data_IF_780166126785
#
_entry.id   IF_780166126785
#
_cell.length_a   1.000
_cell.length_b   1.000
_cell.length_c   1.000
_cell.angle_alpha   90.00
_cell.angle_beta   90.00
_cell.angle_gamma   90.00
#
_symmetry.space_group_name_H-M   'P 1'
#
loop_
_entity.id
_entity.type
_entity.pdbx_description
1 polymer ?
#
# COMPACT_ATOMS: atom_id res chain seq x y z
N UNK A 1 -17.45 0.77 -22.77
CA UNK A 1 -17.02 0.48 -21.45
C UNK A 1 -18.82 1.23 -20.83
N UNK A 2 -19.50 0.13 -20.55
CA UNK A 2 -21.01 0.40 -19.69
C UNK A 2 -20.62 0.77 -18.50
N UNK A 3 -21.81 1.31 -17.62
CA UNK A 3 -21.67 0.83 -16.29
C UNK A 3 -21.37 -0.23 -15.43
N UNK A 4 -22.20 -1.05 -16.74
CA UNK A 4 -22.06 -2.17 -15.81
C UNK A 4 -20.92 -3.62 -15.92
N UNK A 5 -20.33 -2.84 -17.29
CA UNK A 5 -18.79 -3.53 -17.62
C UNK A 5 -17.52 -3.16 -16.57
N UNK A 6 -18.34 -1.95 -16.43
CA UNK A 6 -16.91 -0.81 -15.20
C UNK A 6 -17.50 -1.54 -14.16
N UNK A 7 -18.39 -1.93 -13.04
CA UNK A 7 -19.04 -2.25 -12.16
C UNK A 7 -18.26 -3.62 -11.44
N UNK A 8 -18.48 -4.69 -13.13
CA UNK A 8 -17.61 -6.26 -13.00
C UNK A 8 -16.13 -6.03 -13.28
N UNK A 9 -15.44 -4.76 -14.03
CA UNK A 9 -14.37 -4.82 -13.89
C UNK A 9 -13.52 -5.01 -12.09
N UNK A 10 -14.57 -3.35 -11.69
CA UNK A 10 -14.63 -3.11 -10.33
C UNK A 10 -14.21 -4.32 -9.25
N UNK A 11 -15.53 -5.01 -9.12
CA UNK A 11 -15.50 -6.36 -8.45
C UNK A 11 -14.60 -7.55 -8.76
N UNK A 12 -14.19 -7.51 -10.23
CA UNK A 12 -12.93 -8.65 -10.80
C UNK A 12 -12.06 -8.15 -9.74
N UNK A 13 -11.66 -6.54 -10.07
CA UNK A 13 -10.24 -6.38 -9.25
C UNK A 13 -10.29 -6.19 -7.61
N UNK A 14 -11.60 -5.89 -6.60
CA UNK A 14 -11.59 -6.03 -5.03
C UNK A 14 -11.13 -7.81 -5.09
N UNK A 15 -11.92 -8.77 -5.67
CA UNK A 15 -11.40 -9.59 -5.52
C UNK A 15 -9.89 -10.68 -5.68
N UNK A 16 -9.53 -10.28 -6.90
CA UNK A 16 -7.98 -10.35 -6.98
C UNK A 16 -6.82 -9.34 -5.81
N UNK A 17 -7.64 -8.26 -5.13
CA UNK A 17 -6.83 -7.76 -4.22
C UNK A 17 -6.83 -8.77 -3.05
N UNK A 18 -8.03 -9.05 -2.77
CA UNK A 18 -8.45 -10.28 -1.78
C UNK A 18 -7.13 -11.23 -1.58
N UNK A 19 -7.36 -11.45 -2.73
CA UNK A 19 -6.27 -13.20 -3.53
C UNK A 19 -4.86 -12.91 -3.14
N UNK A 20 -4.44 -11.86 -3.55
CA UNK A 20 -3.55 -11.24 -3.47
C UNK A 20 -2.37 -10.85 -1.93
N UNK A 21 -3.45 -10.20 -1.59
CA UNK A 21 -3.63 -9.67 -0.14
C UNK A 21 -3.49 -11.29 1.14
N UNK A 22 -3.55 -12.38 0.81
CA UNK A 22 -4.16 -13.15 1.53
C UNK A 22 -2.25 -14.35 0.67
N UNK A 23 -2.23 -13.96 -0.23
CA UNK A 23 -0.96 -14.97 -0.69
C UNK A 23 0.46 -14.05 -0.48
N UNK A 24 0.11 -12.78 -1.35
CA UNK A 24 1.61 -12.18 -1.00
C UNK A 24 1.76 -11.81 0.48
N UNK A 25 0.92 -11.44 1.26
CA UNK A 25 0.81 -10.72 2.73
C UNK A 25 1.91 -12.58 3.42
N UNK A 26 1.87 -13.12 3.00
CA UNK A 26 2.67 -14.43 3.87
C UNK A 26 4.11 -14.20 3.89
N UNK A 27 4.13 -13.99 2.15
CA UNK A 27 5.76 -13.98 2.00
C UNK A 27 6.42 -12.34 2.26
N UNK A 28 5.61 -11.04 2.49
CA UNK A 28 5.98 -9.90 2.51
C UNK A 28 6.00 -10.00 4.35
N UNK A 29 5.46 -10.27 5.18
CA UNK A 29 5.67 -10.36 6.20
C UNK A 29 6.44 -11.29 7.08
N UNK A 30 7.02 -12.23 6.02
CA UNK A 30 7.75 -13.31 6.94
C UNK A 30 7.06 -14.03 8.13
N UNK A 31 5.78 -14.38 7.96
CA UNK A 31 4.80 -15.00 8.71
C UNK A 31 5.08 -13.84 10.12
N UNK A 32 5.22 -13.07 10.44
CA UNK A 32 5.05 -12.08 11.60
C UNK A 32 4.25 -11.22 11.48
N UNK A 33 2.67 -11.59 11.19
CA UNK A 33 1.43 -11.49 11.41
C UNK A 33 0.96 -9.66 10.59
N UNK A 34 2.01 -8.77 10.96
CA UNK A 34 1.90 -7.61 9.93
C UNK A 34 2.37 -7.19 8.78
N UNK A 35 1.19 -6.91 8.38
CA UNK A 35 1.77 -6.51 6.43
C UNK A 35 1.68 -5.57 6.30
N UNK A 36 2.60 -4.51 7.24
CA UNK A 36 3.33 -3.29 7.27
C UNK A 36 4.89 -3.37 7.53
N UNK A 37 5.25 -5.02 7.99
CA UNK A 37 6.38 -5.19 8.33
C UNK A 37 7.63 -5.43 7.59
N UNK A 38 7.42 -4.88 6.21
CA UNK A 38 8.20 -5.14 5.11
C UNK A 38 8.80 -3.31 5.31
N UNK A 39 7.82 -1.99 5.42
CA UNK A 39 8.04 -0.77 5.67
C UNK A 39 8.82 -0.69 6.99
N UNK A 40 8.83 -1.02 7.79
CA UNK A 40 9.21 -1.05 8.89
C UNK A 40 10.89 -1.71 9.20
N UNK A 41 11.04 -2.67 8.04
CA UNK A 41 11.83 -3.30 8.24
C UNK A 41 13.16 -2.96 6.79
N UNK A 42 12.77 -2.23 6.40
CA UNK A 42 13.34 -1.36 5.48
C UNK A 42 13.51 -0.10 6.06
N UNK A 43 13.28 0.44 7.26
CA UNK A 43 13.99 1.85 7.86
C UNK A 43 15.54 1.54 7.86
N UNK A 44 15.64 2.56 7.52
CA UNK A 44 17.16 2.86 7.57
C UNK A 44 17.06 4.25 8.19
N UNK A 45 18.63 4.76 8.59
CA UNK A 45 18.84 5.95 9.31
C UNK A 45 17.78 7.33 8.50
N UNK A 46 17.08 7.93 9.29
CA UNK A 46 16.34 8.91 8.83
C UNK A 46 15.16 8.52 7.58
N UNK A 47 14.56 7.39 7.46
CA UNK A 47 13.33 7.05 6.53
C UNK A 47 12.76 6.79 7.63
N UNK A 48 11.18 7.23 7.13
CA UNK A 48 10.24 6.92 8.11
C UNK A 48 9.64 5.19 7.08
N UNK A 49 8.77 4.80 7.37
CA UNK A 49 7.79 4.05 6.89
C UNK A 49 7.19 4.46 5.76
N UNK A 50 6.75 5.49 6.05
CA UNK A 50 6.11 6.12 4.75
C UNK A 50 6.72 7.05 3.52
N UNK A 51 7.77 7.01 3.93
CA UNK A 51 9.16 7.37 2.72
C UNK A 51 9.40 5.92 2.66
N UNK A 52 9.57 5.16 2.93
CA UNK A 52 9.86 4.03 2.47
C UNK A 52 8.58 2.99 1.36
N UNK A 53 7.44 3.43 1.96
CA UNK A 53 6.40 3.23 0.97
C UNK A 53 6.25 3.43 -0.16
N UNK A 54 6.35 4.81 -0.44
CA UNK A 54 6.56 6.27 -1.44
C UNK A 54 7.50 5.46 -2.09
N UNK A 55 8.74 4.96 -2.11
CA UNK A 55 10.06 4.64 -3.02
C UNK A 55 9.40 3.58 -3.81
N UNK A 56 8.60 2.28 -2.96
CA UNK A 56 8.14 0.78 -3.30
C UNK A 56 7.18 1.46 -4.24
N UNK A 57 5.94 2.22 -4.08
CA UNK A 57 5.17 2.85 -5.02
C UNK A 57 5.18 3.67 -6.06
N UNK A 58 6.51 4.18 -6.03
CA UNK A 58 6.85 4.84 -6.83
C UNK A 58 7.57 3.91 -8.34
N UNK A 59 8.03 2.50 -8.03
CA UNK A 59 8.00 1.72 -9.07
C UNK A 59 6.84 1.43 -9.89
N UNK A 60 5.98 0.98 -9.27
CA UNK A 60 4.22 0.78 -10.17
C UNK A 60 4.28 2.09 -10.79
N UNK A 61 4.48 3.21 -9.99
CA UNK A 61 4.01 4.03 -10.71
C UNK A 61 4.36 4.65 -11.87
N UNK A 62 5.76 4.30 -11.90
CA UNK A 62 6.80 5.00 -12.80
C UNK A 62 6.36 4.00 -14.61
N UNK A 63 5.92 2.78 -14.27
CA UNK A 63 5.82 2.32 -15.47
C UNK A 63 3.89 2.52 -16.24
N UNK A 64 3.28 3.01 -15.13
CA UNK A 64 1.84 4.08 -15.43
C UNK A 64 2.15 4.94 -16.46
N UNK A 65 3.17 5.85 -15.24
CA UNK A 65 3.30 7.27 -15.95
C UNK A 65 4.19 6.77 -17.79
N UNK A 66 4.92 5.68 -18.00
CA UNK A 66 5.55 5.28 -19.22
C UNK A 66 4.21 5.18 -20.21
N UNK A 67 3.57 4.16 -19.69
CA UNK A 67 2.19 3.76 -20.35
C UNK A 67 1.76 4.95 -20.65
N UNK A 68 1.34 6.20 -20.07
CA UNK A 68 0.71 7.23 -19.97
C UNK A 68 0.90 8.39 -21.22
N UNK A 69 1.90 8.17 -21.13
CA UNK A 69 3.20 9.24 -22.28
C UNK A 69 3.27 8.28 -23.28
N UNK A 70 3.74 7.30 -23.54
CA UNK A 70 4.09 6.56 -25.08
C UNK A 70 2.78 5.67 -25.86
N UNK A 71 1.48 5.20 -24.99
CA UNK A 71 0.81 4.10 -25.30
C UNK A 71 1.59 2.78 -25.27
N UNK A 72 2.52 2.84 -25.13
CA UNK A 72 2.94 1.37 -25.23
C UNK A 72 3.17 0.55 -23.41
N UNK A 73 2.59 -0.40 -24.03
CA UNK A 73 2.70 -1.59 -22.87
C UNK A 73 4.29 -2.39 -22.60
N UNK A 74 5.27 -2.04 -21.92
CA UNK A 74 6.40 -2.87 -22.07
C UNK A 74 6.52 -4.00 -20.92
N UNK A 75 6.83 -4.76 -21.14
CA UNK A 75 7.11 -5.86 -19.94
C UNK A 75 5.47 -6.81 -19.61
N UNK A 76 5.27 -6.54 -18.02
CA UNK A 76 3.79 -7.24 -17.80
C UNK A 76 2.65 -6.39 -17.94
N UNK A 77 1.71 -6.88 -17.90
CA UNK A 77 0.56 -6.11 -18.28
C UNK A 77 0.07 -4.99 -17.50
N UNK A 78 0.07 -3.35 -17.86
CA UNK A 78 -0.39 -2.48 -16.97
C UNK A 78 -1.58 -3.01 -15.75
N UNK A 79 -2.53 -3.33 -16.54
CA UNK A 79 -3.76 -3.69 -15.52
C UNK A 79 -3.30 -4.43 -14.38
N UNK A 80 -2.63 -5.93 -14.84
CA UNK A 80 -3.06 -6.48 -14.22
C UNK A 80 -1.84 -6.74 -13.02
N UNK A 81 -0.63 -5.64 -12.93
CA UNK A 81 0.77 -5.73 -12.57
C UNK A 81 0.59 -4.72 -11.81
N UNK A 82 0.90 -3.71 -12.63
CA UNK A 82 1.42 -2.17 -12.10
C UNK A 82 0.01 -1.27 -11.67
N UNK A 83 -1.42 -1.53 -12.16
CA UNK A 83 -2.67 -0.41 -11.44
C UNK A 83 -3.06 -1.05 -10.50
N UNK A 84 -2.33 -3.13 -10.68
CA UNK A 84 -3.33 -3.52 -9.28
C UNK A 84 -2.32 -3.34 -8.28
N UNK A 85 -0.89 -3.26 -8.56
CA UNK A 85 -0.23 -3.45 -7.41
C UNK A 85 -0.33 -1.55 -7.14
N UNK A 86 -0.45 -0.51 -7.49
CA UNK A 86 -0.94 0.43 -7.09
C UNK A 86 -1.97 0.61 -6.04
N UNK A 87 -3.17 -0.21 -6.74
CA UNK A 87 -4.38 -0.33 -5.60
C UNK A 87 -3.63 -0.65 -4.01
N UNK A 88 -3.29 -1.89 -4.19
CA UNK A 88 -2.90 -2.33 -3.44
C UNK A 88 -1.94 -1.48 -2.35
N UNK A 89 -1.28 -0.90 -2.90
CA UNK A 89 0.10 -0.19 -1.99
C UNK A 89 -0.94 1.30 -1.61
N UNK A 90 -1.88 1.72 -1.87
CA UNK A 90 -2.77 2.76 -1.60
C UNK A 90 -3.14 1.93 -0.57
N UNK A 91 -4.19 0.90 -0.10
CA UNK A 91 -4.37 0.32 0.98
C UNK A 91 -3.50 -0.18 1.40
N UNK A 92 -2.35 -0.52 1.76
CA UNK A 92 -1.27 -0.13 2.85
C UNK A 92 -1.20 0.87 3.37
N UNK A 93 -1.11 1.84 2.28
CA UNK A 93 -0.69 3.43 2.66
C UNK A 93 -1.76 3.39 4.34
N UNK A 94 -3.62 3.46 3.36
CA UNK A 94 -4.03 3.89 4.59
C UNK A 94 -4.32 2.82 5.81
N UNK A 95 -3.13 1.75 5.95
CA UNK A 95 -3.16 0.84 6.97
C UNK A 95 -1.97 1.83 7.87
N UNK A 96 -0.80 2.12 7.03
CA UNK A 96 0.25 2.85 7.87
C UNK A 96 0.02 4.09 8.31
N UNK A 97 -1.41 5.14 7.61
CA UNK A 97 -1.63 6.30 8.28
C UNK A 97 -2.53 6.01 9.49
N UNK A 98 -3.22 4.88 9.03
CA UNK A 98 -4.26 4.52 10.32
C UNK A 98 -3.29 4.44 11.37
N UNK A 99 -2.30 3.68 11.81
CA UNK A 99 -1.25 3.41 12.57
C UNK A 99 -0.53 4.32 13.12
N UNK A 100 -0.30 5.12 12.15
CA UNK A 100 0.15 6.47 12.68
C UNK A 100 -0.52 6.82 13.38
N UNK A 101 -1.96 7.41 13.35
CA UNK A 101 -2.94 8.51 13.72
C UNK A 101 -3.01 7.44 15.17
N UNK A 102 -3.13 6.24 15.46
CA UNK A 102 -3.57 5.57 16.44
C UNK A 102 -2.53 6.09 17.38
N UNK A 103 -0.97 5.97 17.19
CA UNK A 103 0.19 6.27 18.42
C UNK A 103 0.16 7.40 18.54
N UNK A 104 -0.23 9.00 17.60
CA UNK A 104 0.06 10.13 18.05
C UNK A 104 -1.14 10.27 19.22
N UNK A 105 -2.29 9.36 19.33
CA UNK A 105 -3.61 9.55 20.00
C UNK A 105 -2.81 8.79 21.38
N UNK A 106 -2.38 7.55 21.52
CA UNK A 106 -1.71 7.49 23.05
C UNK A 106 -0.28 7.88 23.51
N UNK A 107 0.20 8.95 22.99
CA UNK A 107 0.98 9.83 23.34
C UNK A 107 0.44 10.58 23.64
N UNK A 108 -0.86 11.43 23.28
CA UNK A 108 -0.98 12.70 23.88
C UNK A 108 -1.95 12.39 25.24
N UNK A 109 -2.58 10.93 25.29
CA UNK A 109 -2.92 10.52 26.28
C UNK A 109 -2.74 10.45 27.22
N UNK A 110 -1.43 9.59 27.22
CA UNK A 110 -0.15 9.55 27.54
C UNK A 110 0.61 10.80 28.64
N UNK A 111 0.98 11.77 27.63
CA UNK A 111 0.85 13.14 27.86
C UNK A 111 0.37 14.04 29.09
N UNK A 112 -1.24 13.91 29.08
CA UNK A 112 -2.76 14.23 30.04
C UNK A 112 -2.40 13.64 31.02
N UNK A 113 -2.44 12.20 30.86
CA UNK A 113 -2.24 11.61 32.52
C UNK A 113 -0.75 11.88 33.24
N UNK A 114 0.12 12.18 32.57
CA UNK A 114 1.81 12.79 33.47
C UNK A 114 1.46 13.91 33.72
N UNK A 115 1.22 15.01 33.45
CA UNK A 115 0.44 16.42 33.80
C UNK A 115 -0.70 16.81 34.55
N UNK A 116 -1.41 15.77 35.08
CA UNK A 116 -2.28 15.60 36.11
C UNK A 116 -2.03 15.04 37.33
N UNK A 117 -1.09 15.31 37.55
CA UNK A 117 -0.29 14.53 38.89
C UNK A 117 0.62 15.81 39.51
#
# INVERSE_FOLDING_TARGET
MTYEEFDQLFEARVQELRETGKTKGLKYTLGAGDRLANFKACCTQGLTPLMVWEVFFRKHWSSIEYFLKTGQNIGEDICDTHIHDCIMYLHLLEGLVKENRLKELENENLAYSSSSK
#
